data_IF_713507041426
#
_entry.id   IF_713507041426
#
_cell.length_a   1.000
_cell.length_b   1.000
_cell.length_c   1.000
_cell.angle_alpha   90.00
_cell.angle_beta   90.00
_cell.angle_gamma   90.00
#
_symmetry.space_group_name_H-M   'P 1'
#
loop_
_entity.id
_entity.type
_entity.pdbx_description
1 polymer ?
#
# COMPACT_ATOMS: atom_id res chain seq x y z
N UNK A 1 -7.70 -20.91 -6.51
CA UNK A 1 -7.42 -20.01 -6.40
C UNK A 1 -5.59 -20.35 -5.44
N UNK A 2 -4.65 -19.82 -6.83
CA UNK A 2 -3.10 -19.64 -5.87
C UNK A 2 -3.20 -18.80 -4.94
N UNK A 3 -2.58 -19.31 -3.63
CA UNK A 3 -1.79 -17.94 -2.66
C UNK A 3 -1.44 -16.83 -3.11
N UNK A 4 -0.72 -16.79 -4.10
CA UNK A 4 0.01 -15.68 -4.68
C UNK A 4 -0.76 -14.34 -5.80
N UNK A 5 -2.23 -15.55 -6.33
CA UNK A 5 -2.96 -14.53 -7.15
C UNK A 5 -3.93 -13.90 -5.77
N UNK A 6 -4.43 -14.80 -4.74
CA UNK A 6 -5.29 -14.08 -3.58
C UNK A 6 -4.54 -12.90 -2.74
N UNK A 7 -3.43 -12.93 -2.68
CA UNK A 7 -2.45 -12.11 -2.38
C UNK A 7 -2.57 -10.92 -2.83
N UNK A 8 -2.61 -10.96 -4.51
CA UNK A 8 -2.39 -9.66 -5.21
C UNK A 8 -3.57 -9.13 -5.40
N UNK A 9 -4.85 -9.87 -5.49
CA UNK A 9 -6.41 -9.58 -5.02
C UNK A 9 -6.37 -8.83 -4.10
N UNK A 10 -6.06 -8.57 -2.78
CA UNK A 10 -6.10 -8.40 -1.48
C UNK A 10 -4.69 -7.18 -1.59
N UNK A 11 -4.15 -7.14 -2.18
CA UNK A 11 -3.03 -6.23 -2.57
C UNK A 11 -3.85 -4.88 -3.36
N UNK A 12 -4.07 -5.27 -4.95
CA UNK A 12 -4.94 -4.47 -5.36
C UNK A 12 -6.30 -3.84 -5.05
N UNK A 13 -6.51 -4.90 -4.67
CA UNK A 13 -8.42 -4.09 -3.45
C UNK A 13 -7.64 -2.73 -2.01
N UNK A 14 -7.40 -3.72 -1.70
CA UNK A 14 -6.54 -2.64 -0.67
C UNK A 14 -5.67 -1.24 -0.82
N UNK A 15 -4.79 -1.06 -1.71
CA UNK A 15 -4.30 -0.15 -2.22
C UNK A 15 -4.68 0.35 -2.99
N UNK A 16 -6.16 0.03 -3.52
CA UNK A 16 -6.87 1.00 -4.57
C UNK A 16 -7.66 1.54 -3.71
N UNK A 17 -8.23 1.26 -2.50
CA UNK A 17 -9.70 1.48 -1.44
C UNK A 17 -9.15 1.87 -0.83
N UNK A 18 -7.59 2.20 0.09
CA UNK A 18 -7.13 3.28 1.30
C UNK A 18 -5.77 4.17 0.56
N UNK A 19 -5.36 3.95 -0.84
CA UNK A 19 -4.36 4.81 -1.24
C UNK A 19 -4.67 5.48 -2.51
N UNK A 20 -4.60 4.67 -3.54
CA UNK A 20 -5.46 5.01 -4.99
C UNK A 20 -5.70 6.06 -5.17
N UNK A 21 -7.22 5.95 -5.06
CA UNK A 21 -8.24 5.72 -5.17
C UNK A 21 -9.02 7.65 -4.37
N UNK A 22 -8.77 7.20 -2.60
CA UNK A 22 -8.20 8.10 -1.79
C UNK A 22 -7.86 9.55 -2.29
N UNK A 23 -6.42 9.02 -2.54
CA UNK A 23 -5.38 9.92 -2.74
C UNK A 23 -5.40 10.97 -4.32
N UNK A 24 -6.24 10.06 -5.39
CA UNK A 24 -6.74 10.72 -6.76
C UNK A 24 -8.13 11.59 -6.64
N UNK A 25 -8.95 11.52 -5.40
CA UNK A 25 -10.05 11.75 -6.08
C UNK A 25 -10.51 12.50 -4.73
N UNK A 26 -10.66 12.23 -3.89
CA UNK A 26 -11.16 13.01 -2.54
C UNK A 26 -10.32 14.66 -2.00
N UNK A 27 -11.13 15.43 -1.97
CA UNK A 27 -10.44 16.72 -1.63
C UNK A 27 -10.11 17.11 -0.70
N UNK A 28 -9.50 17.87 0.05
CA UNK A 28 -8.98 18.44 1.23
C UNK A 28 -8.98 18.30 2.18
N UNK A 29 -10.52 18.84 2.24
CA UNK A 29 -11.89 18.98 3.26
C UNK A 29 -12.01 17.56 3.75
N UNK A 30 -11.80 16.76 3.40
CA UNK A 30 -12.26 15.68 3.96
C UNK A 30 -11.17 14.51 4.57
N UNK A 31 -9.82 15.14 4.43
CA UNK A 31 -8.51 14.34 4.64
C UNK A 31 -8.61 15.83 6.23
N UNK A 32 -8.65 16.61 6.21
CA UNK A 32 -8.98 17.31 7.52
C UNK A 32 -9.96 17.28 8.18
N UNK A 33 -11.15 16.35 7.87
CA UNK A 33 -12.42 16.69 8.66
C UNK A 33 -11.97 14.96 9.26
N UNK A 34 -11.27 14.17 8.61
CA UNK A 34 -10.50 12.89 8.92
C UNK A 34 -9.53 13.17 10.53
N UNK A 35 -9.08 14.35 10.30
CA UNK A 35 -8.12 14.97 11.52
C UNK A 35 -6.40 15.16 10.68
N UNK A 36 -6.03 14.68 9.41
CA UNK A 36 -5.24 14.74 8.59
C UNK A 36 -4.64 16.32 9.29
N UNK A 37 -3.64 16.58 8.95
CA UNK A 37 -2.99 18.12 8.99
C UNK A 37 -3.66 18.84 7.22
N UNK A 38 -3.71 20.07 7.47
CA UNK A 38 -4.39 20.57 6.36
C UNK A 38 -2.87 20.76 5.30
N UNK A 39 -3.31 20.29 4.08
CA UNK A 39 -2.25 19.65 2.89
C UNK A 39 -2.44 21.60 2.52
N UNK A 40 -1.11 21.65 1.85
CA UNK A 40 -1.15 23.12 1.55
C UNK A 40 -1.03 23.38 -0.31
N UNK A 41 -0.97 22.06 -0.72
CA UNK A 41 -1.37 21.41 -2.34
C UNK A 41 -1.72 20.19 -2.38
N UNK A 42 -2.56 19.53 -2.88
CA UNK A 42 -2.99 18.39 -2.74
C UNK A 42 -2.27 17.79 -4.04
N UNK A 43 -1.42 18.36 -4.74
CA UNK A 43 -0.91 17.73 -6.40
C UNK A 43 0.26 16.55 -5.64
N UNK A 44 0.59 16.59 -4.49
CA UNK A 44 1.22 15.70 -4.16
C UNK A 44 1.15 14.07 -4.15
N UNK A 45 -0.17 14.39 -3.13
CA UNK A 45 -1.21 13.30 -2.99
C UNK A 45 -1.29 12.67 -4.33
N UNK A 46 -1.98 13.75 -5.24
CA UNK A 46 -2.47 13.22 -6.72
C UNK A 46 -1.89 12.46 -7.43
N UNK A 47 -0.21 12.80 -7.81
CA UNK A 47 0.98 12.35 -7.88
C UNK A 47 1.02 11.15 -7.45
N UNK A 48 1.28 10.88 -6.13
CA UNK A 48 1.38 9.50 -5.47
C UNK A 48 0.38 8.57 -5.66
N UNK A 49 -1.28 9.29 -5.65
CA UNK A 49 -2.31 8.62 -6.08
C UNK A 49 -2.07 8.07 -7.47
N UNK A 50 -1.64 8.99 -8.52
CA UNK A 50 -1.71 8.22 -9.97
C UNK A 50 -0.05 7.40 -9.85
N UNK A 51 0.74 7.82 -9.74
CA UNK A 51 2.01 6.20 -9.32
C UNK A 51 1.78 4.91 -8.59
N UNK A 52 0.83 5.16 -7.44
CA UNK A 52 0.03 3.84 -7.19
C UNK A 52 -0.77 3.15 -8.21
N UNK A 53 -1.62 4.01 -8.76
CA UNK A 53 -2.69 2.93 -9.45
C UNK A 53 -1.82 2.42 -10.37
N UNK A 54 -0.31 3.03 -11.14
CA UNK A 54 0.13 2.29 -12.19
C UNK A 54 1.14 0.61 -11.14
N UNK A 55 1.68 1.42 -9.87
CA UNK A 55 1.38 -0.10 -9.31
C UNK A 55 0.20 -1.28 -9.01
N UNK A 56 -1.04 -0.78 -9.25
CA UNK A 56 -2.23 -1.59 -9.40
C UNK A 56 -1.87 -2.40 -11.14
N UNK A 57 -1.68 -1.70 -11.81
CA UNK A 57 -1.53 -2.38 -13.23
C UNK A 57 -0.45 -3.81 -12.84
N UNK A 58 0.75 -3.36 -12.29
CA UNK A 58 1.99 -4.00 -11.85
C UNK A 58 1.47 -5.57 -11.26
N UNK A 59 0.90 -5.21 -10.16
CA UNK A 59 -0.18 -6.65 -9.62
C UNK A 59 -0.93 -7.17 -10.53
N UNK A 60 -1.96 -6.84 -11.30
CA UNK A 60 -2.17 -6.91 -12.05
C UNK A 60 -1.75 -8.22 -13.26
N UNK A 61 -0.77 -7.26 -13.92
CA UNK A 61 -0.19 -8.35 -14.69
C UNK A 61 1.08 -9.79 -13.89
N UNK A 62 0.79 -9.40 -12.69
CA UNK A 62 1.21 -10.64 -11.84
C UNK A 62 0.56 -11.09 -11.59
N UNK A 63 -0.78 -11.09 -11.63
CA UNK A 63 -2.03 -11.99 -11.38
C UNK A 63 -2.30 -12.81 -13.16
N UNK A 64 -2.02 -12.06 -13.93
CA UNK A 64 -1.48 -12.87 -15.28
C UNK A 64 -0.61 -14.03 -15.66
N UNK A 65 0.95 -13.88 -15.21
CA UNK A 65 1.99 -14.72 -14.70
C UNK A 65 1.62 -15.86 -13.88
N UNK A 66 0.79 -15.45 -12.72
CA UNK A 66 0.29 -16.51 -11.43
C UNK A 66 -1.01 -17.63 -12.45
N UNK A 67 -1.33 -16.71 -13.14
CA UNK A 67 -2.73 -17.94 -13.63
C UNK A 67 -1.70 -18.86 -15.25
N UNK A 68 -1.18 -18.68 -15.41
CA UNK A 68 -0.06 -19.50 -16.59
C UNK A 68 0.78 -19.81 -15.87
N UNK A 69 0.53 -20.36 -14.48
CA UNK A 69 1.63 -21.09 -13.49
C UNK A 69 2.90 -20.43 -12.94
N UNK A 70 3.62 -19.49 -13.52
CA UNK A 70 4.26 -18.60 -13.02
C UNK A 70 4.66 -18.16 -11.43
N UNK A 71 5.40 -18.13 -10.75
CA UNK A 71 5.98 -17.20 -9.90
C UNK A 71 6.34 -16.07 -10.37
N UNK A 72 5.21 -14.66 -10.13
CA UNK A 72 5.98 -13.83 -10.63
C UNK A 72 6.77 -12.57 -9.86
N UNK A 73 7.91 -13.39 -10.06
CA UNK A 73 9.27 -12.78 -9.06
C UNK A 73 9.50 -11.34 -8.77
N UNK A 74 9.43 -10.80 -9.85
CA UNK A 74 9.94 -9.40 -10.34
C UNK A 74 8.35 -8.17 -9.03
N UNK A 75 7.41 -8.49 -9.82
CA UNK A 75 6.15 -8.25 -9.09
C UNK A 75 6.23 -8.24 -7.66
N UNK A 76 6.66 -9.50 -7.20
CA UNK A 76 6.42 -9.72 -5.57
C UNK A 76 8.08 -8.99 -5.43
N UNK A 77 8.87 -8.88 -5.76
CA UNK A 77 10.03 -8.03 -5.50
C UNK A 77 9.86 -6.75 -5.27
N UNK A 78 9.26 -6.38 -6.03
CA UNK A 78 8.73 -5.05 -6.56
C UNK A 78 7.68 -4.60 -4.89
N UNK A 79 6.68 -5.30 -4.97
CA UNK A 79 5.64 -5.25 -3.94
C UNK A 79 6.37 -5.58 -2.09
N UNK A 80 7.38 -6.34 -2.04
CA UNK A 80 8.21 -6.18 -0.87
C UNK A 80 8.95 -4.48 -0.69
N UNK A 81 9.74 -4.59 -1.64
CA UNK A 81 10.28 -3.12 -1.88
C UNK A 81 9.09 -2.16 -1.16
N UNK A 82 7.93 -1.76 -2.11
CA UNK A 82 7.07 -1.01 -1.89
C UNK A 82 6.35 -1.29 -0.73
N UNK A 83 5.75 -2.10 0.04
CA UNK A 83 5.11 -2.44 1.17
C UNK A 83 5.58 -2.53 2.45
N UNK A 84 7.44 -3.26 2.45
CA UNK A 84 7.93 -3.16 3.51
C UNK A 84 8.62 -1.90 3.53
N UNK A 85 9.16 -0.51 2.49
CA UNK A 85 9.46 0.39 2.79
C UNK A 85 8.66 1.31 3.21
N UNK A 86 7.56 1.51 2.92
CA UNK A 86 6.17 2.46 3.15
C UNK A 86 5.98 1.86 3.91
N UNK A 87 5.97 0.59 4.79
CA UNK A 87 5.61 0.32 6.52
C UNK A 87 6.51 0.75 7.50
N UNK A 88 8.10 0.61 7.17
CA UNK A 88 8.92 0.66 8.04
C UNK A 88 8.99 2.81 7.88
N UNK A 89 8.76 3.27 6.80
CA UNK A 89 8.65 4.77 6.95
C UNK A 89 7.47 4.94 7.54
N UNK A 90 6.32 4.71 7.48
CA UNK A 90 4.98 4.93 8.59
C UNK A 90 5.13 4.84 9.49
N UNK A 91 5.35 3.58 10.03
CA UNK A 91 6.00 3.20 11.21
C UNK A 91 6.66 4.02 11.92
N UNK A 92 8.18 4.25 11.04
CA UNK A 92 9.16 5.16 11.64
C UNK A 92 8.55 6.80 11.95
N UNK A 93 7.88 6.98 11.48
CA UNK A 93 7.24 8.53 11.40
C UNK A 93 6.63 8.44 12.71
N UNK A 94 5.41 7.66 12.64
CA UNK A 94 4.65 7.19 13.86
C UNK A 94 4.73 7.08 15.28
N UNK A 95 6.67 6.81 15.62
CA UNK A 95 7.20 6.88 16.52
C UNK A 95 7.96 7.67 16.64
N UNK A 96 8.36 8.77 15.57
CA UNK A 96 9.63 9.71 15.80
C UNK A 96 8.04 10.64 16.38
N UNK A 97 6.47 10.41 16.68
CA UNK A 97 5.31 11.77 17.07
C UNK A 97 4.94 11.90 16.30
N UNK A 98 5.42 12.21 14.60
CA UNK A 98 4.64 12.73 13.54
C UNK A 98 2.88 12.28 13.69
N UNK A 99 2.46 11.58 14.32
CA UNK A 99 1.10 11.41 14.76
C UNK A 99 0.11 12.21 15.36
N UNK A 100 1.08 12.82 16.24
CA UNK A 100 0.69 13.06 17.78
C UNK A 100 -0.01 14.03 18.02
N UNK A 101 0.21 15.02 17.01
CA UNK A 101 -0.59 16.14 16.81
C UNK A 101 -1.78 16.33 15.74
N UNK A 102 -2.56 14.77 15.31
CA UNK A 102 -3.49 14.65 14.54
C UNK A 102 -4.57 14.19 14.89
N UNK A 103 -5.51 14.20 14.73
CA UNK A 103 -6.86 13.36 15.04
C UNK A 103 -6.68 12.35 15.10
N UNK A 104 -7.41 11.79 16.45
CA UNK A 104 -7.49 10.51 16.37
C UNK A 104 -7.70 9.31 15.33
N UNK A 105 -8.83 9.84 14.62
CA UNK A 105 -9.22 8.97 12.99
C UNK A 105 -7.97 8.75 12.19
N UNK A 106 -7.16 9.71 11.77
CA UNK A 106 -6.54 9.90 11.32
C UNK A 106 -5.29 9.29 12.17
N UNK A 107 -4.74 9.13 13.07
CA UNK A 107 -3.50 8.31 13.81
C UNK A 107 -4.03 6.99 13.80
N UNK A 108 -5.08 6.23 13.74
CA UNK A 108 -5.97 5.03 13.54
C UNK A 108 -5.43 4.97 12.36
N UNK A 109 -5.65 5.41 11.54
CA UNK A 109 -5.92 5.14 9.69
C UNK A 109 -4.58 5.00 9.52
N UNK A 110 -3.54 5.92 10.02
CA UNK A 110 -1.84 5.50 9.60
C UNK A 110 -0.88 4.40 10.58
N UNK A 111 -1.85 4.03 11.65
CA UNK A 111 -1.42 2.55 12.22
C UNK A 111 -2.09 1.71 11.83
N UNK A 112 -3.40 1.06 10.80
CA UNK A 112 -3.76 0.09 10.51
C UNK A 112 -3.34 0.27 9.16
N UNK A 113 -3.08 1.26 8.46
CA UNK A 113 -2.02 1.61 6.91
C UNK A 113 -0.75 0.94 7.47
N UNK A 114 -0.13 1.11 8.44
CA UNK A 114 1.21 0.96 8.55
C UNK A 114 1.35 -1.04 8.82
N UNK A 115 0.37 -1.26 9.54
CA UNK A 115 0.28 -2.58 10.19
C UNK A 115 -0.25 -3.34 8.84
N UNK A 116 -1.09 -2.76 7.97
CA UNK A 116 -1.74 -3.78 6.78
C UNK A 116 -0.63 -3.86 5.54
N UNK A 117 0.20 -2.70 5.34
CA UNK A 117 1.21 -2.99 4.37
C UNK A 117 2.71 -3.73 4.99
N UNK A 118 2.77 -3.62 6.51
CA UNK A 118 4.10 -4.58 6.82
C UNK A 118 3.20 -6.18 6.58
N UNK A 119 2.17 -6.20 6.95
CA UNK A 119 1.94 -7.97 6.59
C UNK A 119 1.94 -8.26 5.54
N UNK A 120 1.44 -7.51 4.17
CA UNK A 120 1.50 -7.75 3.20
C UNK A 120 2.50 -8.20 2.49
N UNK A 121 3.99 -7.37 3.15
CA UNK A 121 5.98 -6.97 2.88
C UNK A 121 5.88 -8.57 3.57
N UNK A 122 5.55 -9.24 4.63
CA UNK A 122 5.76 -10.25 5.29
C UNK A 122 5.21 -11.23 4.58
N UNK A 123 3.79 -11.22 3.83
CA UNK A 123 3.49 -12.80 3.19
C UNK A 123 4.23 -12.58 1.79
N UNK A 124 4.53 -11.39 1.02
CA UNK A 124 5.56 -11.31 -0.04
C UNK A 124 6.93 -12.37 0.35
N UNK A 125 7.23 -12.07 1.34
CA UNK A 125 9.02 -12.30 2.02
C UNK A 125 8.66 -13.67 2.22
N UNK A 126 7.45 -14.18 2.78
CA UNK A 126 7.40 -15.79 2.95
C UNK A 126 6.88 -16.57 1.78
N UNK A 127 6.50 -15.90 0.55
CA UNK A 127 5.89 -16.20 -0.91
C UNK A 127 7.54 -16.47 -1.30
N UNK A 128 8.39 -15.87 -1.16
CA UNK A 128 9.43 -15.07 -2.00
C UNK A 128 10.90 -16.61 -1.41
N UNK A 129 10.89 -16.49 -0.26
CA UNK A 129 11.27 -17.85 0.01
C UNK A 129 11.35 -19.46 -0.44
N UNK A 130 9.83 -20.10 -1.19
CA UNK A 130 9.72 -21.14 -1.46
C UNK A 130 10.80 -21.22 -2.36
N UNK A 131 11.29 -22.56 -1.98
CA UNK A 131 12.21 -23.54 -3.33
C UNK A 131 11.54 -23.15 -4.45
N UNK A 132 12.34 -22.76 -5.48
CA UNK A 132 12.53 -23.23 -6.72
C UNK A 132 11.75 -24.66 -6.96
N UNK A 133 10.75 -25.02 -7.11
CA UNK A 133 10.30 -25.95 -8.17
C UNK A 133 10.38 -26.46 -9.37
#
# INVERSE_FOLDING_TARGET
>A
MSTVIRLLWVKIIGTALAAALPMLLTPASVYEWLGFPPQPTMLFLRLYGLSTLALLAGYYGGIEQARRGELPRGVLRMGLVSNGGQGLMLGAAGIAGTYASWGGLAQALMWGLCLFILGIALAIALLLRRPRG
#
